data_IF_846918061851
#
_entry.id   IF_846918061851
#
_cell.length_a   1.000
_cell.length_b   1.000
_cell.length_c   1.000
_cell.angle_alpha   90.00
_cell.angle_beta   90.00
_cell.angle_gamma   90.00
#
_symmetry.space_group_name_H-M   'P 1'
#
loop_
_entity.id
_entity.type
_entity.pdbx_description
1 polymer ?
#
# COMPACT_ATOMS: atom_id res chain seq x y z
N UNK A 1 -9.97 14.68 -5.98
CA UNK A 1 -9.41 13.66 -5.97
C UNK A 1 -8.35 13.49 -5.30
N UNK A 2 -7.23 12.38 -4.71
CA UNK A 2 -6.22 12.02 -4.23
C UNK A 2 -5.41 10.75 -4.49
N UNK A 3 -4.13 10.77 -4.08
CA UNK A 3 -2.79 9.95 -4.55
C UNK A 3 -3.06 8.71 -3.75
N UNK A 4 -2.51 7.49 -3.72
CA UNK A 4 -1.82 6.64 -2.78
C UNK A 4 -0.80 6.21 -3.49
N UNK A 5 0.40 6.69 -2.72
CA UNK A 5 1.93 5.98 -3.32
C UNK A 5 2.13 5.01 -2.42
N UNK A 6 2.36 3.86 -2.80
CA UNK A 6 3.19 2.40 -2.17
C UNK A 6 5.37 3.29 -2.20
N UNK A 7 5.44 3.30 -0.82
CA UNK A 7 7.08 3.09 -0.59
C UNK A 7 7.19 2.49 0.43
N UNK A 8 8.23 1.41 0.16
CA UNK A 8 8.76 0.75 0.67
C UNK A 8 10.57 0.72 0.97
N UNK A 9 10.80 0.92 0.02
CA UNK A 9 12.52 0.63 -0.68
C UNK A 9 12.78 -0.65 -0.22
N UNK A 10 12.25 -1.70 -0.54
CA UNK A 10 13.15 -3.19 -0.64
C UNK A 10 14.11 -3.32 -1.45
N UNK A 11 14.76 -4.41 -1.01
CA UNK A 11 15.89 -4.73 -1.84
C UNK A 11 15.84 -4.86 -3.38
N UNK A 12 16.60 -4.67 -4.00
CA UNK A 12 16.28 -5.17 -5.67
C UNK A 12 16.36 -6.71 -5.97
N UNK A 13 16.94 -7.35 -5.13
CA UNK A 13 16.47 -8.74 -5.31
C UNK A 13 15.09 -8.85 -4.85
N UNK A 14 14.43 -8.12 -4.21
CA UNK A 14 12.72 -8.30 -4.31
C UNK A 14 11.90 -7.33 -4.82
N UNK A 15 12.76 -6.17 -5.11
CA UNK A 15 11.53 -4.83 -5.91
C UNK A 15 12.69 -3.92 -7.33
N UNK A 16 12.64 -5.46 -8.56
CA UNK A 16 14.13 -4.77 -8.84
C UNK A 16 14.12 -3.72 -9.82
N UNK A 17 13.41 -3.11 -10.31
CA UNK A 17 12.96 -1.73 -11.05
C UNK A 17 12.65 -0.65 -10.57
N UNK A 18 11.77 -1.11 -9.32
CA UNK A 18 11.63 0.13 -8.19
C UNK A 18 12.20 2.15 -8.68
N UNK A 19 11.97 2.69 -8.22
CA UNK A 19 12.89 3.87 -8.12
C UNK A 19 13.76 4.00 -6.52
N UNK A 20 14.91 4.31 -6.72
CA UNK A 20 15.50 4.42 -5.21
C UNK A 20 14.46 5.03 -4.63
N UNK A 21 14.64 4.10 -2.71
CA UNK A 21 13.48 5.24 -1.89
C UNK A 21 13.40 6.89 -1.57
N UNK A 22 14.74 7.18 -2.03
CA UNK A 22 14.60 8.66 -1.69
C UNK A 22 14.46 9.54 -3.23
N UNK A 23 14.16 8.76 -3.89
CA UNK A 23 13.54 9.55 -5.02
C UNK A 23 12.15 9.24 -5.21
N UNK A 24 11.55 8.04 -4.63
CA UNK A 24 10.01 8.11 -4.37
C UNK A 24 9.67 8.86 -3.40
N UNK A 25 10.24 9.32 -2.04
CA UNK A 25 10.04 10.13 -1.08
C UNK A 25 10.27 11.02 -1.48
N UNK A 26 11.18 12.06 -2.53
CA UNK A 26 11.22 13.44 -3.31
C UNK A 26 10.29 13.48 -3.60
N UNK A 27 9.65 12.50 -4.23
CA UNK A 27 8.68 12.75 -5.56
C UNK A 27 7.18 12.88 -4.70
N UNK A 28 7.11 12.34 -3.70
CA UNK A 28 6.02 11.98 -2.65
C UNK A 28 5.54 13.33 -2.27
N UNK A 29 7.32 14.39 -1.75
CA UNK A 29 7.06 15.41 -0.79
C UNK A 29 6.54 16.08 -1.80
N UNK A 30 7.15 16.58 -2.89
CA UNK A 30 6.44 17.10 -4.48
C UNK A 30 5.08 17.22 -4.26
N UNK A 31 4.66 15.65 -4.20
CA UNK A 31 2.99 15.75 -4.99
C UNK A 31 2.21 16.15 -3.76
N UNK A 32 3.05 15.88 -2.56
CA UNK A 32 1.89 16.38 -1.40
C UNK A 32 1.96 18.15 -1.05
N UNK A 33 3.05 18.67 -1.33
CA UNK A 33 3.12 20.09 -1.19
C UNK A 33 2.03 20.77 -2.62
N UNK A 34 1.85 19.95 -3.72
CA UNK A 34 1.04 20.43 -4.75
C UNK A 34 -0.23 20.51 -4.54
N UNK A 35 -0.78 19.10 -3.30
CA UNK A 35 -2.26 18.79 -3.71
C UNK A 35 -2.50 18.79 -2.52
N UNK A 36 -1.80 18.91 -1.39
CA UNK A 36 -2.00 18.71 0.19
C UNK A 36 -1.87 17.45 0.72
N UNK A 37 -1.48 17.55 1.86
CA UNK A 37 -0.83 16.05 2.72
C UNK A 37 -2.30 15.11 3.10
N UNK A 38 -3.50 15.64 2.97
CA UNK A 38 -4.57 14.97 3.14
C UNK A 38 -5.04 14.33 1.97
N UNK A 39 -4.25 14.61 0.40
CA UNK A 39 -4.77 14.04 -0.61
C UNK A 39 -3.62 12.93 -0.96
N UNK A 40 -2.74 12.98 -0.19
CA UNK A 40 -1.43 11.77 -0.85
C UNK A 40 -1.31 10.82 0.49
N UNK A 41 -2.16 9.87 0.24
CA UNK A 41 -1.61 8.46 1.07
C UNK A 41 -0.07 7.64 1.08
N UNK A 42 0.02 7.28 2.11
CA UNK A 42 1.02 6.89 1.97
C UNK A 42 0.93 5.19 2.04
N UNK A 43 1.39 4.21 0.93
CA UNK A 43 1.22 2.83 1.59
C UNK A 43 2.47 2.06 1.72
N UNK A 44 2.34 1.68 2.97
CA UNK A 44 3.68 0.69 3.02
C UNK A 44 2.95 -0.99 3.06
N UNK A 45 2.91 -1.14 1.96
CA UNK A 45 1.96 -2.56 1.42
C UNK A 45 2.43 -2.84 0.22
N UNK A 46 2.94 -4.48 0.10
CA UNK A 46 2.73 -5.25 0.91
C UNK A 46 3.67 -4.75 1.98
N UNK A 47 3.50 -5.70 3.26
CA UNK A 47 5.02 -6.28 4.07
C UNK A 47 5.21 -7.30 3.98
N UNK A 48 6.14 -7.69 3.44
CA UNK A 48 6.68 -9.30 3.50
C UNK A 48 7.91 -9.34 4.16
N UNK A 49 7.57 -10.52 4.80
CA UNK A 49 9.10 -11.21 5.63
C UNK A 49 9.49 -11.97 4.93
N UNK A 50 10.85 -11.99 5.18
CA UNK A 50 12.13 -12.88 4.88
C UNK A 50 13.15 -12.62 5.43
N UNK A 51 14.19 -13.53 4.91
CA UNK A 51 15.74 -13.00 5.08
C UNK A 51 16.44 -11.83 4.67
N UNK A 52 15.92 -11.81 3.41
CA UNK A 52 16.30 -10.02 3.11
C UNK A 52 15.46 -8.67 4.05
N UNK A 53 14.16 -9.18 4.63
CA UNK A 53 13.47 -8.27 4.85
C UNK A 53 12.81 -8.70 6.36
N UNK A 54 13.50 -8.61 7.44
CA UNK A 54 12.99 -9.12 8.99
C UNK A 54 12.45 -8.07 9.51
N UNK A 55 11.99 -8.22 10.39
CA UNK A 55 11.01 -7.38 11.14
C UNK A 55 11.53 -6.59 11.55
N UNK A 56 12.94 -6.28 12.22
CA UNK A 56 14.12 -5.24 12.28
C UNK A 56 14.32 -4.36 11.31
N UNK A 57 14.34 -5.05 10.55
CA UNK A 57 14.64 -4.16 8.70
C UNK A 57 13.41 -3.09 8.59
N UNK A 58 12.34 -3.80 8.86
CA UNK A 58 10.95 -3.39 8.97
C UNK A 58 10.81 -2.16 9.62
N UNK A 59 11.56 -2.06 10.83
CA UNK A 59 11.07 -1.26 11.72
C UNK A 59 11.94 -0.36 11.24
N UNK A 60 13.22 -0.34 11.14
CA UNK A 60 14.33 0.85 10.30
C UNK A 60 13.51 1.20 9.39
N UNK A 61 13.24 0.47 8.29
CA UNK A 61 12.31 1.02 7.30
C UNK A 61 11.42 2.12 7.28
N UNK A 62 10.10 1.69 8.04
CA UNK A 62 9.40 2.53 8.29
C UNK A 62 10.13 3.44 9.34
N UNK A 63 10.38 3.44 10.80
CA UNK A 63 10.88 5.01 11.07
C UNK A 63 11.36 5.97 10.38
N UNK A 64 12.54 5.46 9.25
CA UNK A 64 13.53 6.09 7.95
C UNK A 64 12.14 6.72 7.05
N UNK A 65 11.59 6.07 7.12
CA UNK A 65 10.16 6.75 5.97
C UNK A 65 8.96 7.98 6.87
N UNK A 66 8.89 7.22 7.63
CA UNK A 66 8.14 8.31 8.76
C UNK A 66 8.40 9.63 8.95
N UNK A 67 10.01 9.56 9.48
CA UNK A 67 10.77 11.14 9.55
C UNK A 67 10.69 11.63 8.50
N UNK A 68 10.73 11.53 7.16
CA UNK A 68 10.73 11.83 5.66
C UNK A 68 9.20 12.08 5.41
N UNK A 69 7.83 11.88 5.76
CA UNK A 69 6.74 11.54 5.45
C UNK A 69 5.76 12.33 5.54
N UNK A 70 6.15 12.12 7.58
CA UNK A 70 4.82 12.42 8.72
C UNK A 70 4.10 14.05 8.44
N UNK A 71 5.01 15.14 7.66
CA UNK A 71 4.80 16.39 7.28
C UNK A 71 3.71 17.19 5.78
N UNK A 72 4.25 15.09 5.52
CA UNK A 72 3.37 14.98 4.12
C UNK A 72 2.24 14.18 3.85
N UNK A 73 1.43 13.42 4.86
CA UNK A 73 0.56 12.66 4.77
C UNK A 73 -0.08 12.27 6.19
N UNK A 74 -1.52 12.70 6.21
CA UNK A 74 -1.97 12.18 7.10
C UNK A 74 -2.23 10.18 7.28
N UNK A 75 -1.93 9.77 6.76
CA UNK A 75 -2.63 8.38 6.42
C UNK A 75 -1.00 7.47 5.49
N UNK A 76 -0.99 6.33 6.67
CA UNK A 76 -0.71 5.42 6.16
C UNK A 76 -1.43 3.98 6.24
N UNK A 77 -1.59 3.32 5.13
CA UNK A 77 -1.99 2.06 4.32
C UNK A 77 -0.89 1.27 4.90
N UNK A 78 -1.14 -0.06 5.83
CA UNK A 78 -0.47 -1.37 5.86
C UNK A 78 -1.70 -2.76 5.23
N UNK A 79 -0.25 -3.80 4.47
CA UNK A 79 -1.43 -4.75 4.12
C UNK A 79 0.00 -5.75 4.66
N UNK A 80 -0.61 -7.64 5.15
CA UNK A 80 0.91 -8.28 4.73
C UNK A 80 0.88 -9.16 3.43
N UNK A 81 2.08 -9.35 3.02
CA UNK A 81 1.47 -10.65 1.94
C UNK A 81 0.97 -12.09 2.39
N UNK A 82 0.53 -12.72 2.15
CA UNK A 82 -0.89 -13.79 2.21
C UNK A 82 -0.02 -15.05 3.25
N UNK A 83 0.87 -15.43 3.98
CA UNK A 83 1.25 -15.96 5.05
C UNK A 83 0.53 -15.98 6.33
N UNK A 84 -0.34 -14.79 5.90
CA UNK A 84 -1.42 -14.68 7.20
C UNK A 84 -2.44 -15.33 7.20
N UNK A 85 -3.10 -15.14 6.17
CA UNK A 85 -4.51 -15.85 5.79
C UNK A 85 -4.54 -17.60 5.51
N UNK A 86 -3.16 -18.05 5.29
CA UNK A 86 -2.87 -19.62 5.93
C UNK A 86 -2.05 -20.27 6.94
N UNK A 87 -2.10 -19.18 7.86
CA UNK A 87 -1.63 -19.71 9.24
C UNK A 87 -2.80 -20.15 10.26
N UNK A 88 -3.21 -21.50 9.98
CA UNK A 88 -3.93 -22.43 10.47
C UNK A 88 -2.86 -23.54 10.69
N UNK A 89 -2.35 -22.99 12.08
CA UNK A 89 -1.60 -24.04 12.67
C UNK A 89 0.37 -24.12 11.88
N UNK A 90 1.06 -23.47 12.42
CA UNK A 90 2.25 -23.45 12.91
C UNK A 90 2.91 -22.31 13.14
N UNK A 91 3.06 -22.27 14.55
CA UNK A 91 4.26 -21.53 15.24
C UNK A 91 3.97 -20.63 15.57
N UNK A 92 3.59 -20.50 17.50
CA UNK A 92 3.83 -18.82 18.28
C UNK A 92 4.77 -18.35 18.21
N UNK A 93 6.01 -18.39 17.65
CA UNK A 93 6.83 -17.66 17.46
C UNK A 93 6.66 -16.29 16.42
N UNK A 94 6.48 -16.83 15.50
CA UNK A 94 6.04 -15.95 14.41
C UNK A 94 5.28 -14.84 14.87
N UNK A 95 3.78 -15.49 14.87
CA UNK A 95 2.31 -14.84 15.48
C UNK A 95 3.01 -13.40 16.89
N UNK A 96 3.93 -14.26 17.23
CA UNK A 96 4.26 -12.86 18.05
C UNK A 96 5.24 -11.86 17.73
N UNK A 97 5.84 -11.93 16.87
CA UNK A 97 7.00 -11.28 15.80
C UNK A 97 6.40 -10.38 15.04
N UNK A 98 5.19 -10.92 14.34
CA UNK A 98 4.53 -10.23 13.87
C UNK A 98 3.58 -8.71 14.90
N UNK A 99 3.13 -9.39 15.30
CA UNK A 99 2.39 -8.74 16.75
C UNK A 99 2.95 -7.53 17.31
N UNK A 100 4.35 -7.80 17.43
CA UNK A 100 5.36 -6.84 18.09
C UNK A 100 5.57 -5.99 16.67
N UNK A 101 5.70 -5.91 15.72
CA UNK A 101 5.73 -4.93 14.29
C UNK A 101 4.99 -4.41 14.07
N UNK A 102 3.20 -4.91 14.16
CA UNK A 102 2.12 -3.78 14.22
C UNK A 102 2.09 -3.57 15.19
N UNK A 103 2.65 -3.79 16.75
CA UNK A 103 2.21 -2.94 18.01
C UNK A 103 2.74 -1.80 17.80
N UNK A 104 4.05 -1.75 17.09
CA UNK A 104 5.47 -1.19 16.92
C UNK A 104 4.73 0.07 16.16
N UNK A 105 4.13 -0.26 14.60
CA UNK A 105 3.46 0.46 13.12
C UNK A 105 3.00 1.56 14.21
N UNK A 106 1.64 0.86 14.76
CA UNK A 106 0.54 1.21 15.42
C UNK A 106 0.90 2.87 16.21
N UNK A 107 2.06 2.27 16.81
CA UNK A 107 2.56 3.33 17.86
C UNK A 107 3.48 4.35 17.54
N UNK A 108 3.72 4.21 16.20
CA UNK A 108 5.16 5.20 15.77
C UNK A 108 4.48 6.04 14.90
N UNK A 109 3.16 5.36 14.34
CA UNK A 109 2.27 6.28 13.39
C UNK A 109 1.29 7.17 14.27
N UNK A 110 0.79 6.79 15.26
CA UNK A 110 0.10 7.42 16.23
C UNK A 110 1.26 8.98 16.96
N UNK A 111 2.85 8.64 17.27
CA UNK A 111 3.68 9.43 17.81
C UNK A 111 3.68 10.58 16.89
N UNK A 112 3.67 10.06 15.44
CA UNK A 112 4.03 11.10 14.33
C UNK A 112 2.36 11.70 13.70
N UNK A 113 1.56 11.72 14.28
CA UNK A 113 0.22 12.20 13.97
C UNK A 113 -0.58 11.28 12.75
N UNK A 114 -0.04 10.37 11.87
CA UNK A 114 -0.61 9.76 10.96
C UNK A 114 -1.21 8.52 11.48
N UNK A 115 -2.83 8.71 10.88
CA UNK A 115 -3.88 7.39 11.22
C UNK A 115 -2.51 5.64 10.48
N UNK A 116 -2.84 5.01 10.91
CA UNK A 116 -2.94 3.84 10.56
C UNK A 116 -3.84 2.98 10.05
N UNK A 117 -4.02 2.63 8.76
CA UNK A 117 -4.71 1.30 8.62
C UNK A 117 -4.43 -0.02 7.79
N UNK A 118 -5.37 -0.81 8.17
CA UNK A 118 -5.12 -2.23 7.13
C UNK A 118 -5.71 -2.06 6.34
N UNK A 119 -5.36 -3.07 5.13
CA UNK A 119 -6.46 -3.41 3.58
C UNK A 119 -6.57 -4.50 3.95
N UNK A 120 -8.15 -4.72 4.06
CA UNK A 120 -8.72 -5.80 4.32
C UNK A 120 -8.35 -7.35 4.76
N UNK A 121 -7.73 -7.03 5.65
CA UNK A 121 -6.81 -7.80 6.97
C UNK A 121 -8.35 -8.43 7.67
N UNK A 122 -7.73 -9.79 8.33
CA UNK A 122 -8.81 -10.45 8.86
C UNK A 122 -8.80 -9.89 10.27
N UNK A 123 -7.71 -9.70 10.87
CA UNK A 123 -7.11 -9.44 12.56
C UNK A 123 -8.17 -8.46 12.51
N UNK A 124 -7.83 -7.93 13.81
CA UNK A 124 -8.41 -7.07 14.26
C UNK A 124 -7.12 -6.26 15.20
N UNK A 125 -6.79 -5.11 14.03
CA UNK A 125 -5.43 -4.21 14.64
C UNK A 125 -5.96 -3.37 15.27
N UNK A 126 -7.19 -2.52 16.00
CA UNK A 126 -7.85 -1.47 16.90
C UNK A 126 -6.95 -1.45 18.09
N UNK A 127 -6.29 -3.06 18.44
CA UNK A 127 -5.85 -2.80 19.75
C UNK A 127 -4.60 -1.62 19.71
N UNK A 128 -4.20 -1.70 18.37
CA UNK A 128 -2.92 -1.10 18.52
C UNK A 128 -3.16 0.29 17.87
N UNK A 129 -4.07 0.92 17.51
CA UNK A 129 -4.25 2.09 16.77
C UNK A 129 -4.53 2.25 15.51
N UNK A 130 -4.71 0.75 15.13
CA UNK A 130 -4.80 0.75 13.55
C UNK A 130 -5.96 0.22 13.32
N UNK A 131 -6.66 1.11 12.36
CA UNK A 131 -7.95 0.61 12.01
C UNK A 131 -8.72 0.35 10.67
N UNK A 132 -9.52 -0.48 10.09
CA UNK A 132 -9.67 -1.25 8.95
C UNK A 132 -9.76 0.70 7.94
N UNK A 133 -8.77 0.14 7.02
CA UNK A 133 -8.89 1.23 5.55
C UNK A 133 -9.43 0.72 4.61
N UNK A 134 -9.92 1.91 3.49
CA UNK A 134 -10.60 2.27 2.63
C UNK A 134 -9.40 2.47 1.42
N UNK A 135 -8.90 1.65 0.07
CA UNK A 135 -8.66 2.58 -0.66
C UNK A 135 -9.10 3.10 -1.55
N UNK A 136 -10.43 2.95 -1.66
CA UNK A 136 -11.44 4.23 -1.83
C UNK A 136 -12.46 4.16 -1.38
N UNK A 137 -12.31 5.44 -0.32
CA UNK A 137 -12.58 5.84 0.65
C UNK A 137 -13.68 7.22 0.80
N UNK A 138 -15.17 6.80 0.97
CA UNK A 138 -15.84 7.59 0.65
C UNK A 138 -16.15 8.77 1.88
N UNK A 139 -15.27 8.40 2.79
CA UNK A 139 -15.08 9.67 3.60
C UNK A 139 -14.09 10.54 3.58
N UNK A 140 -13.04 9.98 3.22
CA UNK A 140 -11.81 10.61 2.69
C UNK A 140 -12.48 11.90 1.13
N UNK A 141 -13.41 10.79 0.25
CA UNK A 141 -13.37 11.53 -0.95
C UNK A 141 -14.47 12.90 -0.61
N UNK A 142 -15.31 12.53 0.42
CA UNK A 142 -16.26 13.59 0.81
C UNK A 142 -15.73 14.43 2.02
N UNK A 143 -14.36 14.42 2.51
CA UNK A 143 -13.46 15.21 2.97
C UNK A 143 -12.97 16.32 2.03
N UNK A 144 -12.82 15.61 1.28
CA UNK A 144 -11.79 16.57 0.24
C UNK A 144 -12.22 17.47 -1.13
N UNK A 145 -13.55 16.62 -1.43
CA UNK A 145 -14.79 17.43 -2.37
C UNK A 145 -15.58 18.35 -1.62
N UNK A 146 -16.42 17.97 -0.28
CA UNK A 146 -16.88 18.84 0.70
C UNK A 146 -18.77 18.10 -0.09
N UNK A 147 -18.91 17.19 -0.57
CA UNK A 147 -20.06 16.77 -0.72
C UNK A 147 -20.19 15.70 0.19
N UNK A 148 -21.39 15.89 0.04
CA UNK A 148 -22.78 14.55 0.57
C UNK A 148 -22.66 13.16 -0.42
N UNK A 149 -21.78 12.25 0.21
CA UNK A 149 -22.14 11.10 -1.00
C UNK A 149 -22.88 9.77 -0.19
N UNK A 150 -23.47 9.70 -0.72
CA UNK A 150 -24.14 8.34 -0.66
C UNK A 150 -23.22 7.23 -1.30
N UNK A 151 -22.61 6.30 -0.78
CA UNK A 151 -22.00 5.35 -1.27
C UNK A 151 -21.45 3.69 -1.19
N UNK A 152 -21.88 2.91 -1.62
CA UNK A 152 -21.88 1.43 -1.39
C UNK A 152 -20.70 0.60 -1.24
N UNK A 153 -20.42 -0.03 -0.24
CA UNK A 153 -19.31 -1.22 -0.60
C UNK A 153 -19.61 -1.54 -1.93
N UNK A 154 -18.54 -1.60 -2.65
CA UNK A 154 -17.75 -2.67 -3.86
C UNK A 154 -18.54 -4.32 -3.51
N UNK A 155 -19.85 -4.66 -4.57
CA UNK A 155 -19.63 -6.00 -3.47
C UNK A 155 -18.49 -7.00 -4.80
N UNK A 156 -17.98 -6.73 -5.41
CA UNK A 156 -16.85 -7.74 -6.27
C UNK A 156 -15.62 -7.40 -5.59
N UNK A 157 -15.48 -6.26 -4.20
CA UNK A 157 -14.32 -6.56 -3.45
C UNK A 157 -14.25 -7.67 -2.43
N UNK A 158 -13.53 -7.97 -2.29
CA UNK A 158 -12.88 -8.98 -0.80
C UNK A 158 -13.79 -8.97 0.24
N UNK A 159 -14.20 -9.33 0.88
CA UNK A 159 -15.32 -9.76 2.05
C UNK A 159 -15.24 -8.54 3.28
N UNK A 160 -13.69 -8.45 3.27
CA UNK A 160 -13.47 -7.40 4.13
C UNK A 160 -13.17 -6.39 3.93
N UNK A 161 -12.94 -5.83 2.15
CA UNK A 161 -12.49 -4.92 2.21
C UNK A 161 -13.45 -3.98 2.11
N UNK A 162 -13.80 -2.62 2.75
CA UNK A 162 -14.24 -1.55 3.02
C UNK A 162 -14.36 -0.68 1.63
N UNK A 163 -13.76 -0.53 0.61
CA UNK A 163 -14.10 0.18 -0.52
C UNK A 163 -15.36 0.29 -1.16
N UNK A 164 -15.67 1.69 -1.70
CA UNK A 164 -16.78 1.70 -2.12
C UNK A 164 -16.63 1.42 -3.67
N UNK A 165 -17.88 1.24 -4.56
CA UNK A 165 -18.03 1.35 -6.15
C UNK A 165 -16.82 1.60 -6.68
N UNK A 166 -16.18 1.15 -7.53
CA UNK A 166 -15.10 1.95 -8.55
C UNK A 166 -15.14 1.20 -10.03
N UNK A 167 -14.36 2.03 -10.74
CA UNK A 167 -13.84 1.38 -12.29
C UNK A 167 -12.63 1.14 -12.25
N UNK A 168 -11.83 -0.14 -12.30
CA UNK A 168 -10.13 -0.15 -12.22
C UNK A 168 -9.90 0.54 -13.90
N UNK A 169 -8.99 1.49 -14.41
CA UNK A 169 -8.58 1.72 -15.25
C UNK A 169 -6.97 1.07 -15.52
N UNK A 170 -6.65 0.68 -14.73
CA UNK A 170 -5.54 -0.46 -14.76
C UNK A 170 -5.52 -1.67 -15.81
N UNK A 171 -4.67 -2.68 -16.47
CA UNK A 171 -4.48 -3.38 -16.92
C UNK A 171 -3.37 -4.23 -16.54
N UNK A 172 -4.00 -5.75 -15.90
CA UNK A 172 -2.69 -6.70 -15.74
C UNK A 172 -1.87 -7.38 -16.46
N UNK A 173 -0.57 -7.78 -16.47
CA UNK A 173 0.27 -8.09 -17.15
C UNK A 173 0.96 -7.28 -18.30
N UNK A 174 1.29 -5.94 -17.83
CA UNK A 174 1.48 -4.92 -18.30
C UNK A 174 2.52 -3.81 -17.98
N UNK A 175 2.46 -4.07 -17.27
CA UNK A 175 4.52 -3.78 -15.81
C UNK A 175 5.39 -4.97 -15.81
N UNK A 176 6.13 -4.07 -16.09
CA UNK A 176 7.87 -4.61 -16.13
C UNK A 176 8.65 -4.32 -15.16
N UNK A 177 7.91 -4.09 -14.11
CA UNK A 177 8.67 -3.90 -12.95
C UNK A 177 9.45 -5.05 -12.13
N UNK A 178 8.65 -6.54 -12.48
CA UNK A 178 9.14 -7.64 -12.03
C UNK A 178 9.37 -7.88 -10.40
N UNK A 179 8.58 -6.95 -9.67
CA UNK A 179 8.25 -7.23 -8.27
C UNK A 179 7.82 -8.55 -7.64
N UNK A 180 8.91 -8.91 -6.61
CA UNK A 180 8.47 -11.02 -6.64
C UNK A 180 7.38 -11.10 -5.92
N UNK A 181 6.53 -10.10 -4.96
CA UNK A 181 5.00 -9.88 -4.40
C UNK A 181 3.87 -9.31 -5.59
N UNK A 182 4.58 -9.04 -6.69
CA UNK A 182 3.24 -8.68 -7.69
C UNK A 182 1.94 -9.85 -8.14
N UNK A 183 1.23 -9.15 -7.67
CA UNK A 183 -0.28 -10.14 -8.23
C UNK A 183 -0.40 -9.97 -9.61
N UNK A 184 -0.24 -8.39 -9.89
CA UNK A 184 -1.42 -7.53 -11.30
C UNK A 184 0.03 -8.39 -12.32
N UNK A 185 0.92 -8.88 -12.20
CA UNK A 185 1.81 -9.64 -13.53
C UNK A 185 2.36 -11.15 -13.05
N UNK A 186 1.91 -11.61 -13.81
CA UNK A 186 2.05 -13.05 -13.45
C UNK A 186 3.22 -13.70 -14.19
N UNK A 187 3.24 -13.34 -15.30
CA UNK A 187 4.75 -13.45 -16.33
C UNK A 187 5.54 -12.41 -16.88
N UNK A 188 6.35 -12.59 -16.78
CA UNK A 188 7.22 -10.84 -17.37
C UNK A 188 7.64 -11.65 -18.91
N UNK A 189 6.90 -12.20 -19.64
CA UNK A 189 6.86 -12.46 -20.74
C UNK A 189 6.22 -11.81 -21.24
N UNK A 190 5.02 -12.25 -20.74
CA UNK A 190 3.57 -11.92 -21.14
C UNK A 190 3.47 -10.06 -21.21
N UNK A 191 3.78 -10.00 -19.90
CA UNK A 191 4.04 -8.41 -20.02
C UNK A 191 5.10 -7.72 -20.99
N UNK A 192 6.30 -7.97 -21.27
CA UNK A 192 6.95 -7.41 -22.38
C UNK A 192 6.46 -7.45 -23.96
N UNK A 193 5.50 -8.50 -24.04
CA UNK A 193 4.83 -8.84 -25.45
C UNK A 193 3.41 -7.65 -25.36
N UNK A 194 2.93 -7.72 -24.04
CA UNK A 194 1.97 -6.34 -23.97
C UNK A 194 2.43 -5.02 -24.05
N UNK A 195 3.84 -4.54 -23.43
CA UNK A 195 4.07 -3.75 -23.62
C UNK A 195 4.70 -3.28 -25.14
N UNK A 196 5.15 -4.48 -26.19
CA UNK A 196 5.75 -4.10 -27.18
C UNK A 196 4.62 -3.49 -28.25
N UNK A 197 3.49 -4.13 -27.68
CA UNK A 197 1.71 -3.74 -28.85
C UNK A 197 1.13 -1.92 -27.80
N UNK A 198 2.15 -1.93 -26.84
CA UNK A 198 1.54 -0.12 -26.01
C UNK A 198 1.82 0.96 -27.50
N UNK A 199 0.19 1.73 -27.47
CA UNK A 199 0.42 2.70 -28.22
C UNK A 199 0.02 3.95 -27.70
N UNK A 200 1.14 5.06 -27.37
CA UNK A 200 1.57 6.12 -26.56
C UNK A 200 -0.13 6.80 -27.02
N UNK A 201 -0.25 6.95 -28.11
CA UNK A 201 -1.35 7.82 -28.71
C UNK A 201 -2.86 7.30 -28.59
N UNK A 202 -2.79 5.80 -27.73
CA UNK A 202 -3.82 5.12 -27.54
C UNK A 202 -4.40 5.90 -26.11
N UNK A 203 -6.01 5.46 -26.43
CA UNK A 203 -6.34 6.17 -24.91
C UNK A 203 -6.13 4.94 -24.13
N UNK A 204 -6.20 3.45 -24.29
CA UNK A 204 -6.03 2.30 -24.03
C UNK A 204 -4.51 1.88 -23.91
N UNK A 205 -4.12 1.03 -22.39
CA UNK A 205 -2.91 0.67 -22.50
C UNK A 205 -2.39 -0.18 -23.50
N UNK A 206 -3.92 -0.96 -23.34
CA UNK A 206 -3.26 -2.23 -24.66
C UNK A 206 -4.60 -1.99 -25.15
N UNK A 207 -4.43 -2.41 -26.96
CA UNK A 207 -5.10 -2.59 -27.63
C UNK A 207 -5.38 -3.71 -28.19
#
# INVERSE_FOLDING_TARGET
YYFQQTIIGYPRSIDPKNPPVKTAVKAFRELSKLIGREKVIWRYDPILLSDETPIKWHIERISFLIERLKDYTNRLIISFVDPYRKMTIRMDREISAYDRLIKWIGKRAGEAGIEAQSCAEEADLKKYGITHGKCIDDGLIAKITDLKLILKKDPRQRKLCGCVVSKDIGVNNTCLFGCKYCYATGNITTAKKNFSRHNIKSPSLME
#
